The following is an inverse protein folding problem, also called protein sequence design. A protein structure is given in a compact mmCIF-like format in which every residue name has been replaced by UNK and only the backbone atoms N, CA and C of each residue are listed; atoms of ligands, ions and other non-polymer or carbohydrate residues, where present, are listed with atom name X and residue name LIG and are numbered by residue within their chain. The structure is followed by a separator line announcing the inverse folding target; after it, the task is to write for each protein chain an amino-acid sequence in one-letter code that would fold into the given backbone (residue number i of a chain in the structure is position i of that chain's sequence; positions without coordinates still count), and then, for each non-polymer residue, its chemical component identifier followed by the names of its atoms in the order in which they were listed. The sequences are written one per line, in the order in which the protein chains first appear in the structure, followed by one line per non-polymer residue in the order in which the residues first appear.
data_IF_340227933272
#
_entry.id   IF_340227933272
#
_cell.length_a   1.000
_cell.length_b   1.000
_cell.length_c   1.000
_cell.angle_alpha   90.00
_cell.angle_beta   90.00
_cell.angle_gamma   90.00
#
_symmetry.space_group_name_H-M   'P 1'
#
loop_
_entity.id
_entity.type
_entity.pdbx_description
1 polymer ?
#
# COMPACT_ATOMS: atom_id res chain seq x y z
N UNK A 1 -16.21 -1.06 11.27
CA UNK A 1 -14.99 0.24 11.24
C UNK A 1 -14.00 0.95 12.26
N UNK A 2 -12.89 0.77 12.58
CA UNK A 2 -12.19 1.53 13.29
C UNK A 2 -11.56 2.76 12.89
N UNK A 3 -11.68 3.56 13.75
CA UNK A 3 -11.28 4.90 13.64
C UNK A 3 -9.63 4.67 13.92
N UNK A 4 -8.25 4.73 13.61
CA UNK A 4 -7.14 4.85 13.87
C UNK A 4 -6.10 6.20 13.50
N UNK A 5 -5.17 6.08 14.33
CA UNK A 5 -4.28 7.60 14.06
C UNK A 5 -3.31 7.17 13.06
N UNK A 6 -3.39 8.42 12.31
CA UNK A 6 -2.43 8.36 11.04
C UNK A 6 -1.25 7.59 11.12
N UNK A 7 -0.42 8.03 11.96
CA UNK A 7 0.12 7.85 12.64
C UNK A 7 0.86 6.28 13.18
N UNK A 8 -0.11 6.00 14.07
CA UNK A 8 -0.32 4.59 13.84
C UNK A 8 -0.41 3.87 13.00
N UNK A 9 -0.72 3.44 11.93
CA UNK A 9 -0.83 3.48 10.64
C UNK A 9 0.34 3.34 9.94
N UNK A 10 0.97 4.26 9.47
CA UNK A 10 2.31 4.40 9.60
C UNK A 10 3.44 3.58 10.23
N UNK A 11 3.46 3.39 11.14
CA UNK A 11 4.01 3.07 12.30
C UNK A 11 4.58 1.64 12.09
N UNK A 12 2.79 1.17 11.96
CA UNK A 12 2.65 -0.25 11.50
C UNK A 12 3.50 -0.99 10.38
N UNK A 13 2.89 0.07 9.39
CA UNK A 13 3.78 -0.25 8.18
C UNK A 13 4.90 -0.60 7.81
N UNK A 14 6.02 0.32 9.04
CA UNK A 14 7.63 0.59 8.94
C UNK A 14 7.77 -0.49 9.78
N UNK A 15 6.76 -1.03 10.65
CA UNK A 15 7.25 -2.19 11.25
C UNK A 15 7.26 -3.79 10.73
N UNK A 16 6.62 -3.48 9.07
CA UNK A 16 6.14 -4.15 8.36
C UNK A 16 7.56 -4.68 7.14
N UNK A 17 8.10 -3.16 6.94
CA UNK A 17 9.18 -3.19 5.98
C UNK A 17 10.42 -4.26 6.04
N UNK A 18 10.45 -5.08 7.21
CA UNK A 18 11.50 -6.21 7.28
C UNK A 18 10.92 -7.56 6.39
N UNK A 19 9.68 -7.59 6.92
CA UNK A 19 8.99 -8.85 6.00
C UNK A 19 8.98 -8.65 4.33
N UNK A 20 8.92 -7.66 4.33
CA UNK A 20 8.99 -7.12 2.59
C UNK A 20 10.80 -7.20 2.05
N UNK A 21 11.28 -7.04 2.69
CA UNK A 21 13.11 -7.10 2.50
C UNK A 21 13.37 -8.30 2.07
N UNK A 22 12.88 -9.46 3.31
CA UNK A 22 13.25 -10.69 3.37
C UNK A 22 12.35 -11.65 2.39
N UNK A 23 11.14 -11.67 1.99
CA UNK A 23 10.41 -12.35 1.28
C UNK A 23 10.30 -11.70 -0.33
N UNK A 24 10.28 -10.30 -0.50
CA UNK A 24 10.00 -9.84 -1.86
C UNK A 24 11.64 -9.24 -2.74
N UNK A 25 12.46 -9.56 -3.65
CA UNK A 25 13.00 -9.57 -5.09
C UNK A 25 12.77 -7.62 -5.12
N UNK A 26 12.52 -6.84 -4.25
CA UNK A 26 12.47 -4.87 -4.31
C UNK A 26 13.83 -4.61 -4.36
N UNK A 27 13.86 -3.87 -5.47
CA UNK A 27 15.22 -2.97 -5.37
C UNK A 27 15.19 -2.13 -4.09
N UNK A 28 14.01 -1.13 -4.00
CA UNK A 28 13.54 -0.12 -3.04
C UNK A 28 11.88 -0.43 -2.63
N UNK A 29 11.50 0.11 -1.15
CA UNK A 29 10.55 0.19 -0.49
C UNK A 29 10.60 0.75 0.36
N UNK A 30 9.35 2.11 -0.11
CA UNK A 30 9.31 2.89 1.28
C UNK A 30 7.94 3.05 1.19
N UNK A 31 7.54 3.98 2.31
CA UNK A 31 5.81 3.83 2.65
C UNK A 31 5.21 4.79 1.76
N UNK A 32 4.38 4.79 1.12
CA UNK A 32 3.44 4.98 0.14
C UNK A 32 2.16 6.03 0.66
N UNK A 33 1.91 7.05 0.59
CA UNK A 33 0.78 8.23 1.05
C UNK A 33 0.35 8.74 -0.10
N UNK A 34 -0.74 8.65 -0.27
CA UNK A 34 -2.26 9.35 -1.89
C UNK A 34 -3.15 9.77 -1.40
N UNK A 35 -3.12 11.33 -1.18
CA UNK A 35 -4.71 11.99 -1.16
C UNK A 35 -5.11 12.03 -2.55
N UNK A 36 -6.17 11.70 -2.51
CA UNK A 36 -7.25 11.35 -3.57
C UNK A 36 -8.08 13.01 -3.90
N UNK A 37 -8.53 13.22 -2.91
CA UNK A 37 -9.55 14.09 -2.72
C UNK A 37 -9.27 14.71 -1.07
N UNK A 38 -10.30 15.52 -0.90
CA UNK A 38 -10.24 15.66 1.32
C UNK A 38 -10.85 14.76 1.76
N UNK A 39 -11.35 13.30 1.19
CA UNK A 39 -12.28 12.56 1.87
C UNK A 39 -11.39 11.04 1.81
N UNK A 40 -10.58 11.09 0.49
CA UNK A 40 -9.78 9.35 0.64
C UNK A 40 -8.22 9.69 0.76
N UNK A 41 -7.96 8.68 1.51
CA UNK A 41 -5.74 8.42 1.40
C UNK A 41 -5.96 7.01 1.33
N UNK A 42 -5.23 7.12 0.20
CA UNK A 42 -3.96 5.46 0.46
C UNK A 42 -2.88 5.54 0.99
N UNK A 43 -2.60 4.61 2.18
CA UNK A 43 -1.63 4.32 2.55
C UNK A 43 -1.13 3.21 2.39
N UNK A 44 0.15 2.99 2.13
CA UNK A 44 1.06 1.18 1.89
C UNK A 44 2.09 1.62 1.53
N UNK A 45 2.97 0.91 0.43
CA UNK A 45 4.08 0.81 -0.28
C UNK A 45 4.20 1.43 -1.03
N UNK A 46 5.35 1.78 -1.48
CA UNK A 46 6.04 2.37 -3.25
C UNK A 46 7.28 0.70 -3.09
N UNK A 47 7.49 0.59 -4.27
CA UNK A 47 7.76 -0.76 -4.57
C UNK A 47 8.45 -0.54 -5.91
N UNK A 48 9.90 0.05 -5.92
CA UNK A 48 10.60 -0.77 -7.07
C UNK A 48 11.29 -1.88 -7.69
N UNK A 49 11.11 -2.34 -8.55
CA UNK A 49 11.49 -3.75 -8.74
C UNK A 49 11.66 -4.06 -10.29
N UNK A 50 12.56 -4.12 -11.10
CA UNK A 50 12.77 -4.49 -12.61
C UNK A 50 12.75 -3.30 -12.70
N UNK A 51 13.01 -1.72 -12.51
CA UNK A 51 12.84 -0.62 -13.28
C UNK A 51 11.24 -0.63 -12.91
N UNK A 52 10.12 -1.43 -12.47
CA UNK A 52 9.03 -0.92 -12.47
C UNK A 52 8.45 -0.50 -10.92
N UNK A 53 7.68 0.45 -10.89
CA UNK A 53 6.78 1.08 -9.66
C UNK A 53 5.61 0.43 -9.61
N UNK A 54 5.04 -0.23 -8.44
CA UNK A 54 4.32 -0.61 -7.89
C UNK A 54 3.87 0.37 -6.33
N UNK A 55 2.43 0.64 -6.48
CA UNK A 55 1.70 0.96 -5.40
C UNK A 55 1.21 0.01 -4.73
N UNK A 56 1.66 -0.02 -3.51
CA UNK A 56 0.77 -1.30 -2.77
C UNK A 56 -0.16 -0.66 -1.59
N UNK A 57 -1.42 -0.53 -1.47
CA UNK A 57 -1.99 0.69 -0.58
C UNK A 57 -3.68 -0.23 -0.41
N UNK A 58 -3.75 -0.32 1.07
CA UNK A 58 -5.03 0.14 1.17
C UNK A 58 -5.93 1.40 1.03
N UNK A 59 -7.50 1.67 1.19
CA UNK A 59 -7.99 2.86 1.36
C UNK A 59 -8.44 3.51 2.49
N UNK A 60 -8.47 3.92 2.99
CA UNK A 60 -9.26 4.68 3.93
C UNK A 60 -9.94 6.25 3.81
N UNK A 61 -10.89 6.84 5.00
CA UNK A 61 -11.76 7.72 4.59
C UNK A 61 -10.61 8.70 5.55
N UNK A 62 -10.86 9.64 5.36
CA UNK A 62 -10.32 10.80 6.17
C UNK A 62 -11.23 11.14 7.32
N UNK A 63 -11.23 11.29 8.48
CA UNK A 63 -11.64 11.89 9.44
C UNK A 63 -11.48 13.03 9.72
N UNK A 64 -10.09 13.03 10.03
CA UNK A 64 -9.99 14.46 10.43
C UNK A 64 -8.38 14.09 10.03
N UNK A 65 -7.35 15.44 10.17
CA UNK A 65 -6.04 15.73 9.53
C UNK A 65 -5.10 14.60 9.70
N UNK A 66 -5.34 13.65 11.05
CA UNK A 66 -4.25 12.96 11.70
C UNK A 66 -5.36 11.67 11.98
N UNK A 67 -6.67 11.58 12.21
CA UNK A 67 -6.94 9.95 11.98
C UNK A 67 -8.13 9.73 10.74
N UNK A 68 -8.14 8.12 10.51
CA UNK A 68 -8.28 7.41 9.12
C UNK A 68 -9.68 6.35 9.91
N UNK A 69 -10.16 5.90 9.06
CA UNK A 69 -11.30 4.66 8.85
C UNK A 69 -10.76 4.19 7.88
N UNK A 70 -10.68 3.52 8.55
CA UNK A 70 -10.33 1.66 6.89
C UNK A 70 -11.56 1.50 6.35
N UNK A 71 -11.44 1.80 5.05
CA UNK A 71 -12.58 1.30 4.33
C UNK A 71 -12.85 -0.50 4.14
N UNK A 72 -11.63 -0.54 3.89
CA UNK A 72 -11.62 -2.43 3.83
C UNK A 72 -10.36 -2.65 3.99
N UNK A 73 -9.74 -4.07 4.78
CA UNK A 73 -8.45 -4.62 4.71
C UNK A 73 -7.98 -5.56 3.52
N UNK A 74 -8.68 -4.95 2.63
CA UNK A 74 -8.07 -5.22 0.84
C UNK A 74 -7.15 -4.42 0.45
N UNK A 75 -5.79 -5.23 -0.18
CA UNK A 75 -4.98 -4.71 -0.41
C UNK A 75 -5.32 -4.08 -1.86
N UNK A 76 -4.47 -3.05 -2.85
CA UNK A 76 -4.66 -3.08 -3.96
C UNK A 76 -3.22 -2.76 -4.12
N UNK A 77 -3.01 -3.55 -5.66
CA UNK A 77 -1.54 -2.92 -6.72
C UNK A 77 -2.09 -2.37 -7.78
N UNK A 78 -1.62 -0.84 -7.44
CA UNK A 78 -1.13 -0.45 -8.75
C UNK A 78 0.26 -0.67 -9.68
N UNK A 79 0.47 -0.18 -11.06
CA UNK A 79 1.11 -0.32 -11.53
C UNK A 79 1.26 1.35 -12.16
N UNK A 80 2.29 1.88 -11.74
CA UNK A 80 2.18 3.40 -11.85
C UNK A 80 3.20 3.68 -13.54
N UNK A 81 4.03 3.17 -13.53
CA UNK A 81 5.03 3.47 -15.07
C UNK A 81 4.46 3.06 -16.71
N UNK A 82 3.14 2.53 -16.13
CA UNK A 82 2.91 1.71 -18.02
C UNK A 82 1.50 2.63 -18.62
N UNK A 83 1.32 3.11 -19.88
CA UNK A 83 0.55 4.02 -20.50
C UNK A 83 -1.03 3.27 -20.07
N UNK A 84 -1.14 2.59 -20.02
CA UNK A 84 -2.53 1.99 -19.08
C UNK A 84 -2.31 1.55 -17.30
N UNK A 85 -2.31 2.63 -16.36
CA UNK A 85 -2.39 1.99 -15.02
C UNK A 85 -3.16 1.01 -14.83
N UNK A 86 -2.75 -0.31 -14.03
CA UNK A 86 -3.32 -1.62 -14.24
C UNK A 86 -3.15 -1.76 -12.85
N UNK A 87 -4.54 -2.07 -12.36
CA UNK A 87 -4.97 -2.33 -10.68
C UNK A 87 -5.42 -3.66 -10.82
N UNK A 88 -5.06 -4.50 -9.90
CA UNK A 88 -5.14 -5.91 -9.13
C UNK A 88 -5.66 -5.52 -7.74
N UNK A 89 -6.96 -6.23 -7.19
CA UNK A 89 -7.39 -5.74 -6.13
C UNK A 89 -7.34 -7.25 -5.19
N UNK A 90 -7.76 -7.03 -4.21
CA UNK A 90 -8.62 -8.43 -3.77
C UNK A 90 -7.97 -9.24 -3.21
N UNK A 91 -6.36 -8.94 -2.13
CA UNK A 91 -5.59 -9.20 -1.62
C UNK A 91 -5.97 -9.17 0.15
N UNK A 92 -5.92 -10.02 1.19
CA UNK A 92 -6.35 -10.03 2.66
C UNK A 92 -4.95 -9.95 3.26
N UNK A 93 -4.24 -10.57 2.44
CA UNK A 93 -2.75 -10.58 3.17
C UNK A 93 -1.42 -10.59 2.60
N UNK A 94 -0.80 -9.64 3.28
CA UNK A 94 0.79 -9.47 2.59
C UNK A 94 0.80 -10.31 2.25
N UNK A 95 1.52 -11.39 2.60
CA UNK A 95 2.10 -12.24 1.33
C UNK A 95 1.26 -13.02 0.45
N UNK A 96 -0.05 -12.61 0.23
CA UNK A 96 -0.56 -12.69 -1.16
C UNK A 96 0.04 -11.17 -2.23
N UNK A 97 0.01 -10.61 -1.78
CA UNK A 97 0.24 -9.01 -2.19
C UNK A 97 1.66 -9.28 -2.45
N UNK A 98 3.01 -9.92 -2.00
CA UNK A 98 4.34 -10.58 -2.13
C UNK A 98 4.22 -11.22 -3.66
N UNK A 99 3.46 -12.33 -3.25
CA UNK A 99 3.07 -13.34 -3.90
C UNK A 99 3.34 -12.77 -5.50
N UNK A 100 2.00 -11.69 -5.27
CA UNK A 100 1.52 -11.24 -6.62
C UNK A 100 2.27 -10.53 -7.48
N UNK A 101 3.62 -9.48 -6.76
CA UNK A 101 4.72 -9.30 -7.09
C UNK A 101 5.96 -10.17 -7.76
N UNK A 102 5.92 -11.23 -7.22
CA UNK A 102 6.98 -12.44 -7.34
C UNK A 102 6.71 -12.43 -9.12
N UNK A 103 5.47 -12.81 -9.18
CA UNK A 103 5.05 -12.98 -10.63
C UNK A 103 4.71 -12.39 -11.79
N UNK A 104 4.70 -11.03 -10.94
CA UNK A 104 4.85 -10.15 -12.40
C UNK A 104 5.95 -9.52 -12.78
#
# INVERSE_FOLDING_TARGET
MELLPKQQIINQLHDQLPIWKESCTAEHISIFEQHYNEVLCHLGYKILKKEQIYEVYLPYLKYDTDKLIALTPIWTITHVNTVKSYQKKGYEFLQEVIHALEIA
#
